data_IF_539934647794
#
_entry.id   IF_539934647794
#
_cell.length_a   1.000
_cell.length_b   1.000
_cell.length_c   1.000
_cell.angle_alpha   90.00
_cell.angle_beta   90.00
_cell.angle_gamma   90.00
#
_symmetry.space_group_name_H-M   'P 1'
#
loop_
_entity.id
_entity.type
_entity.pdbx_description
1 polymer ?
#
# COMPACT_ATOMS: atom_id res chain seq x y z
N UNK A 1 -38.52 88.79 -34.51
CA UNK A 1 -38.89 87.78 -35.18
C UNK A 1 -37.80 87.43 -35.83
N UNK A 2 -36.90 85.93 -35.62
CA UNK A 2 -36.17 85.13 -36.38
C UNK A 2 -34.65 85.41 -35.53
N UNK A 3 -34.57 84.35 -34.52
CA UNK A 3 -33.45 84.46 -33.92
C UNK A 3 -33.28 82.90 -33.22
N UNK A 4 -34.18 81.98 -33.69
CA UNK A 4 -34.68 80.45 -32.99
C UNK A 4 -34.18 79.52 -33.41
N UNK A 5 -33.99 79.62 -34.65
CA UNK A 5 -33.29 78.06 -35.72
C UNK A 5 -31.61 78.07 -35.84
N UNK A 6 -30.61 78.67 -34.85
CA UNK A 6 -29.19 78.16 -35.13
C UNK A 6 -28.56 77.19 -34.21
N UNK A 7 -29.69 77.01 -32.82
CA UNK A 7 -29.10 76.39 -31.51
C UNK A 7 -29.03 74.24 -32.12
N UNK A 8 -30.22 74.22 -32.52
CA UNK A 8 -30.52 73.14 -33.37
C UNK A 8 -29.66 72.42 -35.00
N UNK A 9 -29.20 73.47 -35.40
CA UNK A 9 -28.33 73.04 -36.68
C UNK A 9 -27.10 72.34 -36.05
N UNK A 10 -26.49 73.10 -34.81
CA UNK A 10 -24.93 72.63 -33.90
C UNK A 10 -25.23 71.38 -33.40
N UNK A 11 -25.87 71.18 -32.73
CA UNK A 11 -26.17 69.98 -31.89
C UNK A 11 -26.45 69.04 -32.90
N UNK A 12 -27.54 68.76 -34.26
CA UNK A 12 -27.56 67.93 -35.01
C UNK A 12 -26.07 67.95 -35.72
N UNK A 13 -25.16 68.94 -36.02
CA UNK A 13 -23.93 68.61 -36.57
C UNK A 13 -22.86 67.85 -35.45
N UNK A 14 -23.27 68.14 -34.20
CA UNK A 14 -22.36 67.28 -33.35
C UNK A 14 -22.83 65.83 -33.27
N UNK A 15 -24.53 65.82 -32.98
CA UNK A 15 -24.34 64.40 -33.07
C UNK A 15 -24.11 63.62 -34.13
N UNK A 16 -24.18 64.14 -35.77
CA UNK A 16 -23.69 63.59 -36.67
C UNK A 16 -22.11 63.15 -36.81
N UNK A 17 -21.37 64.24 -36.39
CA UNK A 17 -19.83 64.14 -35.62
C UNK A 17 -19.40 63.00 -35.01
N UNK A 18 -20.54 63.24 -33.82
CA UNK A 18 -19.89 61.74 -32.89
C UNK A 18 -20.90 60.66 -33.80
N UNK A 19 -21.86 60.49 -34.34
CA UNK A 19 -22.34 59.25 -34.94
C UNK A 19 -21.20 58.86 -35.98
N UNK A 20 -20.43 59.67 -36.60
CA UNK A 20 -18.92 59.51 -37.83
C UNK A 20 -18.21 59.12 -37.36
N UNK A 21 -17.47 59.40 -36.08
CA UNK A 21 -16.40 59.04 -35.15
C UNK A 21 -17.27 57.58 -34.41
N UNK A 22 -18.24 57.30 -34.14
CA UNK A 22 -18.61 56.24 -33.33
C UNK A 22 -18.51 54.98 -34.14
N UNK A 23 -19.42 55.34 -35.58
CA UNK A 23 -19.27 54.46 -36.72
C UNK A 23 -18.11 53.32 -36.74
N UNK A 24 -17.17 54.18 -37.22
CA UNK A 24 -15.95 53.27 -37.57
C UNK A 24 -15.50 52.04 -36.33
N UNK A 25 -15.55 53.37 -35.50
CA UNK A 25 -14.93 52.91 -34.18
C UNK A 25 -15.79 51.12 -33.68
N UNK A 26 -17.29 51.43 -33.61
CA UNK A 26 -18.30 50.01 -33.99
C UNK A 26 -17.82 49.12 -34.92
N UNK A 27 -17.80 49.20 -36.47
CA UNK A 27 -17.54 48.66 -37.10
C UNK A 27 -15.78 47.77 -37.11
N UNK A 28 -15.18 48.87 -36.10
CA UNK A 28 -14.10 47.89 -35.66
C UNK A 28 -13.91 47.08 -34.91
N UNK A 29 -14.79 47.17 -33.59
CA UNK A 29 -14.59 46.83 -32.37
C UNK A 29 -14.93 45.46 -32.60
N UNK A 30 -15.99 44.70 -33.48
CA UNK A 30 -15.87 43.46 -33.56
C UNK A 30 -14.33 42.94 -33.62
N UNK A 31 -13.83 43.13 -35.14
CA UNK A 31 -12.71 42.66 -34.95
C UNK A 31 -11.17 43.06 -34.04
N UNK A 32 -11.49 44.22 -33.28
CA UNK A 32 -10.52 44.51 -32.04
C UNK A 32 -11.32 43.43 -30.91
N UNK A 33 -12.01 43.15 -30.53
CA UNK A 33 -12.42 41.99 -29.75
C UNK A 33 -12.20 40.78 -30.13
N UNK A 34 -12.47 40.19 -31.51
CA UNK A 34 -12.10 39.06 -32.49
C UNK A 34 -10.69 38.94 -31.84
N UNK A 35 -9.76 40.13 -32.07
CA UNK A 35 -7.90 40.22 -32.05
C UNK A 35 -7.90 39.52 -30.89
N UNK A 36 -8.36 40.26 -29.78
CA UNK A 36 -8.19 40.56 -28.31
C UNK A 36 -8.49 38.93 -27.92
N UNK A 37 -9.41 38.50 -28.41
CA UNK A 37 -10.10 36.98 -27.84
C UNK A 37 -8.60 35.97 -28.14
N UNK A 38 -8.23 36.22 -29.10
CA UNK A 38 -7.27 35.43 -30.07
C UNK A 38 -6.35 35.61 -29.33
N UNK A 39 -5.45 36.70 -28.89
CA UNK A 39 -4.45 37.08 -28.43
C UNK A 39 -4.20 35.95 -27.09
N UNK A 40 -5.68 36.51 -25.68
CA UNK A 40 -5.63 35.56 -24.71
C UNK A 40 -5.82 34.18 -24.97
N UNK A 41 -6.53 33.65 -26.06
CA UNK A 41 -6.35 32.44 -26.04
C UNK A 41 -4.94 31.62 -26.61
N UNK A 42 -4.50 32.33 -27.90
CA UNK A 42 -2.97 31.74 -27.84
C UNK A 42 -2.21 32.02 -26.68
N UNK A 43 -2.17 33.21 -25.52
CA UNK A 43 -1.33 32.83 -24.54
C UNK A 43 -1.67 32.14 -23.48
N UNK A 44 -2.78 31.30 -23.43
CA UNK A 44 -2.95 29.92 -22.60
C UNK A 44 -2.37 29.01 -23.59
N UNK A 45 -2.51 28.53 -24.76
CA UNK A 45 -1.60 27.77 -25.24
C UNK A 45 -0.13 28.17 -25.65
N UNK A 46 0.32 29.17 -25.28
CA UNK A 46 1.61 29.90 -24.81
C UNK A 46 2.59 29.21 -23.87
N UNK A 47 1.57 29.20 -22.82
CA UNK A 47 2.12 28.63 -21.13
C UNK A 47 2.87 27.29 -21.91
N UNK A 48 2.71 26.20 -22.29
CA UNK A 48 3.29 24.79 -22.96
C UNK A 48 4.19 25.13 -23.45
N UNK A 49 4.77 25.81 -23.85
CA UNK A 49 5.42 25.46 -25.37
C UNK A 49 6.65 27.21 -25.20
N UNK A 50 7.56 26.19 -25.51
CA UNK A 50 8.53 27.35 -25.30
C UNK A 50 9.25 28.43 -26.53
N UNK A 51 8.11 29.03 -26.85
CA UNK A 51 7.88 30.08 -27.80
C UNK A 51 7.78 31.51 -27.23
N UNK A 52 8.09 32.67 -28.32
CA UNK A 52 8.53 33.96 -27.53
C UNK A 52 6.83 34.64 -27.61
N UNK A 53 6.25 35.36 -26.36
CA UNK A 53 5.31 35.86 -26.18
C UNK A 53 4.12 36.52 -27.13
N UNK A 54 5.14 37.22 -28.21
CA UNK A 54 5.04 38.04 -29.08
C UNK A 54 5.18 36.83 -30.31
N UNK A 55 4.91 35.61 -30.36
CA UNK A 55 4.95 35.04 -31.48
C UNK A 55 3.09 34.84 -32.67
N UNK A 56 3.55 34.81 -32.86
CA UNK A 56 2.17 34.47 -34.59
C UNK A 56 1.13 33.94 -34.00
N UNK A 57 -0.32 33.70 -33.59
CA UNK A 57 -0.84 32.36 -33.10
C UNK A 57 -0.63 30.87 -33.85
N UNK A 58 0.03 31.23 -35.14
CA UNK A 58 0.14 30.13 -36.34
C UNK A 58 1.35 29.23 -35.36
N UNK A 59 2.12 30.08 -35.11
CA UNK A 59 3.68 29.75 -34.68
C UNK A 59 3.48 28.71 -33.27
N UNK A 60 2.60 29.49 -32.28
CA UNK A 60 2.35 29.23 -31.08
C UNK A 60 1.55 27.52 -30.98
N UNK A 61 0.54 27.25 -31.58
CA UNK A 61 -0.44 26.55 -31.81
C UNK A 61 -0.02 25.46 -32.79
N UNK A 62 0.99 25.22 -33.99
CA UNK A 62 1.60 24.42 -34.65
C UNK A 62 3.05 23.92 -33.10
N UNK A 63 3.63 24.34 -32.79
CA UNK A 63 4.51 24.34 -31.62
C UNK A 63 3.91 23.43 -30.15
N UNK A 64 2.55 23.52 -29.88
CA UNK A 64 2.15 23.04 -28.82
C UNK A 64 1.44 21.67 -29.63
N UNK A 65 1.10 21.71 -30.66
CA UNK A 65 0.73 20.66 -31.57
C UNK A 65 1.41 19.56 -32.15
N UNK A 66 3.37 19.87 -32.19
CA UNK A 66 4.49 19.09 -32.31
C UNK A 66 4.77 18.38 -31.00
N UNK A 67 4.24 19.80 -29.80
CA UNK A 67 4.89 18.61 -28.11
C UNK A 67 3.72 17.74 -27.84
N UNK A 68 2.67 18.23 -28.00
CA UNK A 68 2.21 17.04 -27.08
C UNK A 68 0.91 16.20 -28.50
N UNK A 69 1.51 15.36 -28.82
CA UNK A 69 0.77 14.26 -29.58
C UNK A 69 0.48 13.18 -28.90
N UNK A 70 -0.66 13.11 -28.81
CA UNK A 70 -0.84 11.99 -27.68
C UNK A 70 -1.49 10.97 -28.94
N UNK A 71 -1.34 9.81 -28.74
CA UNK A 71 -2.00 8.81 -29.87
C UNK A 71 -3.10 8.02 -29.04
N UNK A 72 -4.28 7.76 -30.26
CA UNK A 72 -5.52 7.02 -29.76
C UNK A 72 -5.04 5.47 -29.34
N UNK A 73 -5.28 4.93 -28.58
CA UNK A 73 -6.77 5.43 -27.53
C UNK A 73 -6.27 5.88 -26.31
N UNK A 74 -6.54 6.78 -25.95
CA UNK A 74 -6.17 7.24 -24.38
C UNK A 74 -7.18 7.96 -22.97
N UNK A 75 -7.14 7.90 -22.38
CA UNK A 75 -8.16 8.44 -21.17
C UNK A 75 -8.49 9.82 -20.47
N UNK A 76 -7.79 10.91 -21.22
CA UNK A 76 -7.99 12.40 -21.84
C UNK A 76 -9.49 12.35 -21.91
N UNK A 77 -10.11 13.72 -20.95
CA UNK A 77 -11.55 13.86 -21.37
C UNK A 77 -12.15 13.90 -22.49
N UNK A 78 -13.19 13.90 -22.58
CA UNK A 78 -13.77 14.14 -23.97
C UNK A 78 -13.17 15.48 -24.54
N UNK A 79 -12.94 16.36 -23.68
CA UNK A 79 -13.38 17.89 -24.10
C UNK A 79 -11.49 17.81 -24.47
N UNK A 80 -10.51 17.39 -23.68
CA UNK A 80 -9.44 17.55 -24.14
C UNK A 80 -9.30 16.45 -25.45
N UNK A 81 -9.74 15.42 -25.45
CA UNK A 81 -9.69 15.14 -26.93
C UNK A 81 -10.33 15.12 -28.12
N UNK A 82 -11.09 16.40 -28.06
CA UNK A 82 -12.04 17.54 -28.76
C UNK A 82 -11.01 18.65 -29.43
N UNK A 83 -10.20 18.97 -28.37
CA UNK A 83 -8.96 19.82 -28.48
C UNK A 83 -7.85 19.43 -28.76
N UNK A 84 -7.37 17.89 -28.85
CA UNK A 84 -6.73 17.57 -29.85
C UNK A 84 -6.40 17.06 -31.08
N UNK A 85 -8.30 16.56 -31.72
CA UNK A 85 -8.95 16.52 -32.53
C UNK A 85 -8.42 17.65 -33.59
N UNK A 86 -9.21 18.65 -33.28
CA UNK A 86 -9.60 19.91 -33.60
C UNK A 86 -8.09 20.59 -34.22
N UNK A 87 -7.02 20.50 -33.36
CA UNK A 87 -5.38 20.80 -33.19
C UNK A 87 -5.03 20.02 -33.95
N UNK A 88 -5.45 18.88 -34.25
CA UNK A 88 -4.39 18.10 -35.39
C UNK A 88 -5.16 18.27 -36.53
N UNK A 89 -6.00 18.90 -36.87
CA UNK A 89 -6.79 18.98 -38.14
C UNK A 89 -7.50 20.45 -38.44
N UNK A 90 -6.65 21.31 -37.81
CA UNK A 90 -7.05 22.87 -38.38
C UNK A 90 -5.92 22.86 -39.76
N UNK A 91 -6.74 23.71 -40.54
CA UNK A 91 -6.18 24.08 -41.69
C UNK A 91 -5.16 25.12 -42.39
N UNK A 92 -4.52 25.04 -41.02
CA UNK A 92 -3.35 26.33 -40.79
C UNK A 92 -4.10 27.44 -40.91
N UNK A 93 -5.58 27.68 -40.10
CA UNK A 93 -5.86 29.02 -39.91
C UNK A 93 -6.11 29.18 -38.56
N UNK A 94 -5.95 30.02 -37.48
CA UNK A 94 -5.84 30.26 -36.10
C UNK A 94 -7.24 30.52 -35.78
N UNK A 95 -7.90 31.57 -36.38
CA UNK A 95 -8.85 32.13 -36.29
C UNK A 95 -10.10 30.84 -36.32
N UNK A 96 -10.82 30.22 -37.12
CA UNK A 96 -11.65 29.56 -37.14
C UNK A 96 -11.51 28.19 -36.14
N UNK A 97 -10.34 28.17 -35.46
CA UNK A 97 -9.97 26.75 -34.74
C UNK A 97 -10.50 27.65 -33.12
N UNK A 98 -10.01 28.96 -33.23
CA UNK A 98 -10.11 29.18 -31.73
C UNK A 98 -11.07 30.17 -31.43
N UNK A 99 -11.79 30.97 -32.40
CA UNK A 99 -12.96 31.50 -32.01
C UNK A 99 -14.13 30.84 -32.53
N UNK A 100 -14.44 29.65 -33.24
CA UNK A 100 -15.19 28.87 -33.52
C UNK A 100 -15.23 27.88 -33.18
N UNK A 101 -14.42 26.76 -33.31
CA UNK A 101 -14.34 25.11 -33.13
C UNK A 101 -13.80 25.38 -31.75
N UNK A 102 -12.29 25.38 -30.91
CA UNK A 102 -12.56 25.25 -29.38
C UNK A 102 -13.47 25.91 -28.46
N UNK A 103 -14.35 26.96 -28.72
CA UNK A 103 -15.52 27.62 -28.13
C UNK A 103 -16.64 26.51 -27.88
N UNK A 104 -16.94 25.63 -29.11
CA UNK A 104 -17.67 24.88 -29.50
C UNK A 104 -18.03 23.32 -28.50
N UNK A 105 -16.15 23.06 -28.31
CA UNK A 105 -15.70 21.71 -27.55
C UNK A 105 -15.77 21.83 -26.34
N UNK A 106 -15.95 23.14 -25.82
CA UNK A 106 -15.71 23.43 -24.46
C UNK A 106 -17.40 23.62 -23.93
N UNK A 107 -17.41 22.33 -22.95
CA UNK A 107 -19.20 22.45 -22.43
C UNK A 107 -19.62 23.57 -21.44
N UNK A 108 -18.62 24.03 -20.75
CA UNK A 108 -18.70 25.62 -20.17
C UNK A 108 -18.70 27.09 -21.29
N UNK A 109 -18.46 26.76 -22.56
CA UNK A 109 -18.85 27.77 -23.46
C UNK A 109 -20.06 27.65 -24.29
N UNK A 110 -19.54 26.58 -25.11
CA UNK A 110 -20.44 25.81 -25.75
C UNK A 110 -21.02 26.23 -27.05
N UNK A 111 -20.25 28.04 -27.49
CA UNK A 111 -21.52 29.03 -28.67
C UNK A 111 -19.80 28.95 -28.63
N UNK A 112 -19.75 29.83 -30.64
CA UNK A 112 -18.78 30.57 -30.95
C UNK A 112 -18.45 31.73 -30.38
N UNK A 113 -17.25 32.43 -30.52
CA UNK A 113 -17.48 33.99 -30.15
C UNK A 113 -18.36 34.83 -30.57
N UNK A 114 -18.88 34.68 -31.74
CA UNK A 114 -19.54 35.84 -32.39
C UNK A 114 -20.89 35.57 -31.84
N UNK A 115 -21.48 34.58 -31.31
CA UNK A 115 -22.23 34.28 -31.22
C UNK A 115 -22.35 34.63 -28.98
N UNK A 116 -21.14 34.97 -28.70
CA UNK A 116 -21.21 35.44 -27.34
C UNK A 116 -22.00 36.83 -26.84
N UNK A 117 -23.38 36.60 -26.34
CA UNK A 117 -23.73 37.71 -25.71
C UNK A 117 -22.99 38.23 -24.45
N UNK A 118 -21.68 38.14 -23.61
CA UNK A 118 -21.13 38.61 -22.59
C UNK A 118 -19.91 38.38 -23.15
N UNK A 119 -19.30 39.50 -22.48
CA UNK A 119 -17.74 39.43 -22.51
C UNK A 119 -17.26 38.54 -21.33
N UNK A 120 -18.00 38.22 -20.42
CA UNK A 120 -16.96 37.04 -19.01
C UNK A 120 -16.82 35.83 -19.74
N UNK A 121 -17.69 35.48 -20.67
CA UNK A 121 -17.60 34.37 -21.34
C UNK A 121 -16.14 33.59 -21.84
N UNK A 122 -15.12 35.04 -22.40
CA UNK A 122 -13.78 34.97 -22.79
C UNK A 122 -12.60 34.04 -21.37
N UNK A 123 -13.44 34.66 -20.38
CA UNK A 123 -12.56 33.91 -18.77
C UNK A 123 -13.16 32.70 -18.74
N UNK A 124 -14.29 32.47 -18.97
CA UNK A 124 -14.95 31.03 -18.77
C UNK A 124 -13.84 29.98 -19.50
N UNK A 125 -14.19 30.68 -21.51
CA UNK A 125 -13.53 29.85 -21.98
C UNK A 125 -11.85 29.52 -21.78
N UNK A 126 -11.29 30.76 -21.47
CA UNK A 126 -9.95 30.61 -20.89
C UNK A 126 -9.47 29.94 -20.12
N UNK A 127 -9.81 29.62 -18.71
CA UNK A 127 -10.11 28.72 -17.69
C UNK A 127 -10.04 27.28 -18.07
N UNK A 128 -11.37 27.42 -18.94
CA UNK A 128 -11.89 25.37 -19.22
C UNK A 128 -10.73 25.27 -20.50
N UNK A 129 -10.40 26.30 -20.78
CA UNK A 129 -9.35 25.60 -22.02
C UNK A 129 -7.78 25.85 -20.90
N UNK A 130 -7.43 26.31 -20.08
CA UNK A 130 -6.45 26.29 -19.59
C UNK A 130 -6.46 24.94 -18.93
N UNK A 131 -7.44 24.53 -18.14
CA UNK A 131 -7.85 23.05 -17.45
C UNK A 131 -6.98 21.85 -18.59
N UNK A 132 -7.95 21.99 -19.36
CA UNK A 132 -7.88 20.66 -20.82
C UNK A 132 -5.95 20.97 -20.97
N UNK A 133 -5.48 21.74 -21.37
CA UNK A 133 -4.36 22.16 -21.67
C UNK A 133 -3.57 21.80 -21.13
N UNK A 134 -3.79 21.38 -19.87
CA UNK A 134 -2.82 21.53 -18.13
C UNK A 134 -3.20 19.58 -18.11
N UNK A 135 -4.63 19.22 -18.46
CA UNK A 135 -4.18 17.66 -18.47
C UNK A 135 -3.88 16.92 -19.59
N UNK A 136 -3.96 17.56 -20.76
CA UNK A 136 -2.93 16.93 -22.25
C UNK A 136 -1.64 17.02 -21.78
N UNK A 137 -0.61 18.53 -20.83
CA UNK A 137 0.36 18.44 -20.87
C UNK A 137 0.92 17.26 -19.84
N UNK A 138 0.13 17.27 -18.66
CA UNK A 138 0.39 16.49 -17.89
C UNK A 138 0.69 14.96 -17.81
N UNK A 139 -0.28 14.43 -19.43
CA UNK A 139 -0.35 13.12 -19.46
C UNK A 139 1.30 12.45 -19.47
N UNK A 140 0.90 11.19 -19.17
CA UNK A 140 1.63 10.18 -19.77
C UNK A 140 1.62 9.09 -20.24
N UNK A 141 2.53 9.14 -21.69
CA UNK A 141 1.59 7.98 -22.11
C UNK A 141 2.61 6.85 -21.77
N UNK A 142 1.75 5.23 -21.90
CA UNK A 142 1.66 4.37 -20.89
C UNK A 142 3.10 3.38 -22.45
N UNK A 143 4.65 3.06 -21.68
CA UNK A 143 5.14 2.20 -22.61
C UNK A 143 4.67 0.74 -22.54
N UNK A 144 5.19 -0.03 -23.10
CA UNK A 144 4.76 -1.39 -23.61
C UNK A 144 5.28 -2.27 -21.98
N UNK A 145 6.89 -1.87 -21.86
CA UNK A 145 7.37 -2.47 -20.64
C UNK A 145 6.94 -1.88 -19.02
N UNK A 146 6.54 -0.96 -19.68
CA UNK A 146 5.81 -0.02 -17.97
C UNK A 146 4.19 -0.66 -18.06
N UNK A 147 3.45 -0.86 -19.24
CA UNK A 147 2.28 -1.58 -18.89
C UNK A 147 2.34 -3.18 -19.07
N UNK A 148 3.19 -3.61 -19.19
CA UNK A 148 4.08 -5.06 -18.80
C UNK A 148 4.43 -5.52 -17.03
N UNK A 149 4.86 -4.27 -16.52
CA UNK A 149 5.03 -4.22 -15.24
C UNK A 149 3.82 -4.08 -14.57
N UNK A 150 3.35 -2.86 -14.55
CA UNK A 150 1.62 -2.72 -13.86
C UNK A 150 0.79 -3.59 -14.08
N UNK A 151 0.32 -4.10 -15.29
CA UNK A 151 -0.53 -5.13 -15.31
C UNK A 151 -0.32 -6.81 -14.62
N UNK A 152 1.21 -6.93 -14.69
CA UNK A 152 1.42 -7.95 -14.03
C UNK A 152 1.75 -8.07 -12.87
N UNK A 153 1.86 -6.42 -12.42
CA UNK A 153 1.86 -6.65 -10.88
C UNK A 153 0.30 -6.77 -10.14
N UNK A 154 -0.99 -6.60 -11.14
CA UNK A 154 -1.90 -6.45 -10.16
C UNK A 154 -2.13 -8.31 -10.75
N UNK A 155 -1.75 -8.68 -11.11
CA UNK A 155 -1.89 -10.75 -11.57
C UNK A 155 -1.06 -10.76 -10.72
N UNK A 156 -0.10 -10.50 -10.30
CA UNK A 156 0.60 -11.58 -9.07
C UNK A 156 -0.06 -10.96 -7.34
N UNK A 157 -0.87 -9.60 -7.10
CA UNK A 157 -1.70 -9.75 -5.94
C UNK A 157 -3.09 -10.04 -6.35
N UNK A 158 -3.10 -11.02 -7.46
CA UNK A 158 -4.36 -11.84 -7.48
C UNK A 158 -5.46 -10.56 -8.04
N UNK A 159 -5.54 -9.67 -8.35
CA UNK A 159 -6.47 -8.35 -8.22
C UNK A 159 -6.89 -8.85 -9.76
N UNK A 160 -8.39 -8.63 -9.84
CA UNK A 160 -9.26 -8.91 -10.86
C UNK A 160 -8.76 -7.64 -12.46
N UNK A 161 -8.44 -8.03 -13.93
CA UNK A 161 -8.34 -7.15 -14.33
C UNK A 161 -9.51 -6.32 -14.91
N UNK A 162 -9.46 -5.43 -14.28
CA UNK A 162 -10.91 -4.77 -15.15
C UNK A 162 -10.53 -3.57 -16.14
N UNK A 163 -10.96 -3.05 -16.90
CA UNK A 163 -10.80 -1.71 -17.73
C UNK A 163 -9.48 -1.11 -17.18
N UNK A 164 -8.10 -1.42 -17.54
CA UNK A 164 -6.83 -0.86 -17.01
C UNK A 164 -7.03 0.78 -17.56
N UNK A 165 -6.72 1.41 -16.73
CA UNK A 165 -6.07 3.09 -17.20
C UNK A 165 -4.81 2.59 -18.21
N UNK A 166 -5.22 3.86 -19.20
CA UNK A 166 -3.82 3.92 -20.55
C UNK A 166 -3.10 4.80 -20.05
N UNK A 167 -3.49 5.54 -19.14
CA UNK A 167 -1.94 6.64 -18.86
C UNK A 167 -1.43 5.95 -17.65
N UNK A 168 -0.01 6.41 -17.68
CA UNK A 168 0.64 5.95 -16.55
C UNK A 168 0.80 6.14 -14.95
N UNK A 169 0.60 7.35 -14.71
CA UNK A 169 0.39 7.89 -13.14
C UNK A 169 -0.68 7.38 -12.77
N UNK A 170 -2.01 7.53 -13.70
CA UNK A 170 -3.54 6.86 -13.27
C UNK A 170 -3.15 4.79 -13.28
N UNK A 171 -3.08 4.76 -13.78
CA UNK A 171 -2.59 3.34 -13.52
C UNK A 171 -1.88 2.81 -12.23
N UNK A 172 -0.34 3.27 -11.88
CA UNK A 172 0.55 3.53 -11.25
C UNK A 172 -0.26 3.92 -9.64
N UNK A 173 -1.30 5.03 -9.97
CA UNK A 173 -1.96 4.84 -8.60
C UNK A 173 -3.04 3.43 -8.23
N UNK A 174 -3.73 3.13 -9.17
CA UNK A 174 -4.25 2.52 -9.02
C UNK A 174 -3.54 0.67 -8.20
N UNK A 175 -2.98 0.78 -9.64
CA UNK A 175 -1.91 -0.17 -8.89
C UNK A 175 -1.23 -0.11 -7.12
N UNK A 176 -0.75 1.06 -6.56
CA UNK A 176 -0.65 1.68 -5.46
C UNK A 176 -1.42 1.21 -4.81
N UNK A 177 -3.36 1.56 -4.95
CA UNK A 177 -3.96 1.72 -4.16
C UNK A 177 -4.36 -0.08 -3.68
N UNK A 178 -4.18 -0.84 -5.14
CA UNK A 178 -4.41 -2.39 -4.67
C UNK A 178 -3.73 -2.80 -3.98
N UNK A 179 -2.00 -2.78 -3.75
CA UNK A 179 -1.09 -2.94 -2.99
C UNK A 179 -1.49 -2.55 -1.98
N UNK A 180 -1.99 -1.46 -1.42
CA UNK A 180 -2.17 -0.95 -0.17
C UNK A 180 -3.64 -1.80 0.60
N UNK A 181 -4.65 -2.21 -0.43
CA UNK A 181 -5.18 -2.42 0.18
C UNK A 181 -5.04 -3.90 0.62
N UNK A 182 -4.32 -4.75 -0.40
CA UNK A 182 -3.63 -6.52 -0.51
C UNK A 182 -2.97 -6.51 1.00
N UNK A 183 -1.88 -5.50 0.99
CA UNK A 183 -1.48 -5.28 2.40
C UNK A 183 -1.81 -5.76 3.71
N UNK A 184 -2.76 -4.89 3.54
CA UNK A 184 -3.84 -4.72 4.99
C UNK A 184 -4.31 -6.04 4.99
N UNK A 185 -5.01 -6.56 3.81
CA UNK A 185 -5.88 -7.47 3.92
C UNK A 185 -4.98 -8.64 4.22
N UNK A 186 -3.80 -9.03 4.33
CA UNK A 186 -2.81 -9.91 5.11
C UNK A 186 -2.89 -10.20 6.57
N UNK A 187 -2.93 -8.47 6.92
CA UNK A 187 -3.24 -8.54 8.43
C UNK A 187 -1.65 -9.31 8.63
N UNK A 188 -0.26 -8.51 8.69
CA UNK A 188 0.71 -9.02 9.02
C UNK A 188 0.91 -8.43 10.06
N UNK A 189 1.92 -9.27 11.26
CA UNK A 189 2.08 -9.03 12.28
C UNK A 189 3.10 -7.30 12.53
N UNK A 190 2.96 -6.40 13.45
CA UNK A 190 3.55 -4.80 13.07
C UNK A 190 5.04 -5.67 12.92
N UNK A 191 5.94 -6.14 13.57
CA UNK A 191 7.57 -6.59 13.88
C UNK A 191 7.96 -6.63 12.46
N UNK A 192 6.60 -7.34 11.16
CA UNK A 192 7.28 -7.55 10.58
C UNK A 192 8.19 -6.80 9.53
N UNK A 193 7.82 -5.28 9.95
CA UNK A 193 8.74 -4.52 9.18
C UNK A 193 10.04 -4.19 9.60
N UNK A 194 10.40 -5.08 10.86
CA UNK A 194 11.62 -4.91 11.38
C UNK A 194 12.74 -6.35 10.94
N UNK A 195 12.04 -7.26 10.17
CA UNK A 195 12.41 -8.55 9.88
C UNK A 195 14.02 -7.51 8.64
N UNK A 196 15.50 -8.49 9.50
CA UNK A 196 16.48 -8.32 8.52
C UNK A 196 16.33 -9.61 7.33
N UNK A 197 17.39 -9.19 6.71
CA UNK A 197 17.46 -10.07 5.48
C UNK A 197 17.77 -11.85 6.09
N UNK A 198 19.06 -11.55 7.20
CA UNK A 198 19.37 -12.76 7.99
C UNK A 198 18.17 -13.59 8.48
N UNK A 199 17.00 -12.54 8.91
CA UNK A 199 15.90 -13.06 9.25
C UNK A 199 15.12 -14.03 8.67
N UNK A 200 14.68 -12.93 7.66
CA UNK A 200 14.48 -13.56 6.22
C UNK A 200 14.85 -14.73 5.53
N UNK A 201 15.96 -15.07 5.42
CA UNK A 201 16.69 -16.08 5.55
C UNK A 201 16.37 -17.26 5.73
N UNK A 202 16.66 -17.15 6.99
CA UNK A 202 16.59 -18.48 7.91
C UNK A 202 14.68 -18.99 8.12
N UNK A 203 13.66 -17.74 7.89
CA UNK A 203 12.32 -18.19 7.94
C UNK A 203 11.72 -18.78 6.65
N UNK A 204 12.85 -18.04 5.38
CA UNK A 204 12.28 -18.54 3.98
C UNK A 204 14.00 -18.85 3.12
N UNK A 205 14.45 -20.17 3.68
CA UNK A 205 15.77 -20.42 3.26
C UNK A 205 15.84 -21.24 1.74
N UNK A 206 15.10 -21.45 0.92
CA UNK A 206 14.35 -21.62 -0.62
C UNK A 206 15.10 -20.47 -1.01
N UNK A 207 14.13 -19.31 -0.75
CA UNK A 207 13.83 -18.40 -1.45
C UNK A 207 15.45 -17.83 -2.22
N UNK A 208 15.27 -16.84 -3.46
CA UNK A 208 16.39 -16.45 -4.00
C UNK A 208 16.32 -14.95 -3.04
N UNK A 209 17.85 -14.23 -2.99
CA UNK A 209 18.45 -13.36 -2.54
C UNK A 209 17.47 -12.05 -3.48
N UNK A 210 17.12 -12.00 -4.35
CA UNK A 210 16.59 -10.80 -4.88
C UNK A 210 14.78 -10.93 -4.60
N UNK A 211 14.40 -12.14 -4.13
CA UNK A 211 13.16 -12.28 -3.77
C UNK A 211 13.36 -11.88 -2.23
N UNK A 212 14.02 -12.33 -1.41
CA UNK A 212 14.15 -11.74 0.34
C UNK A 212 14.21 -10.21 -0.47
N UNK A 213 14.62 -9.12 -1.03
CA UNK A 213 15.14 -8.02 -0.69
C UNK A 213 13.84 -7.30 -1.38
N UNK A 214 13.06 -8.03 -2.39
CA UNK A 214 11.95 -7.47 -2.77
C UNK A 214 10.63 -7.63 -1.86
N UNK A 215 11.14 -8.36 -0.87
CA UNK A 215 10.02 -9.06 0.38
C UNK A 215 10.49 -7.83 1.22
N UNK A 216 11.59 -7.58 1.99
CA UNK A 216 11.76 -6.74 2.70
C UNK A 216 11.70 -5.32 2.33
N UNK A 217 12.09 -5.11 0.83
CA UNK A 217 11.29 -3.71 0.76
C UNK A 217 9.66 -3.49 0.80
N UNK A 218 8.99 -4.10 0.71
CA UNK A 218 7.42 -4.75 0.62
C UNK A 218 6.89 -4.14 1.81
N UNK A 219 8.10 -5.07 2.93
CA UNK A 219 7.36 -5.10 4.75
C UNK A 219 7.67 -3.90 5.29
N UNK A 220 8.12 -2.77 4.73
CA UNK A 220 8.93 -1.76 5.17
C UNK A 220 7.94 -1.16 5.74
N UNK A 221 7.71 -0.63 7.12
CA UNK A 221 6.68 0.31 7.54
C UNK A 221 5.72 1.66 6.87
N UNK A 222 6.63 2.08 5.58
CA UNK A 222 6.42 2.97 5.35
C UNK A 222 5.40 2.68 3.77
N UNK A 223 5.73 0.79 3.25
CA UNK A 223 5.22 0.63 2.24
C UNK A 223 3.75 0.98 2.35
N UNK A 224 2.70 1.23 2.96
CA UNK A 224 1.66 1.63 3.33
C UNK A 224 1.07 2.56 2.85
N UNK A 225 1.98 3.68 3.26
CA UNK A 225 1.67 5.45 2.72
C UNK A 225 2.16 5.79 1.81
N UNK A 226 3.71 5.07 1.40
CA UNK A 226 4.23 5.48 0.02
C UNK A 226 4.32 4.34 -0.74
N UNK A 227 3.37 3.94 -1.51
CA UNK A 227 2.98 2.92 -2.46
C UNK A 227 3.09 3.11 -3.41
N UNK A 228 2.83 4.57 -4.23
CA UNK A 228 3.20 4.69 -5.12
C UNK A 228 4.92 5.30 -5.68
N UNK A 229 5.71 5.11 -4.81
CA UNK A 229 7.05 5.34 -5.10
C UNK A 229 7.64 3.93 -4.70
N UNK A 230 6.77 2.85 -4.08
CA UNK A 230 7.47 1.52 -4.22
C UNK A 230 6.98 1.13 -5.40
N UNK A 231 5.68 0.95 -5.66
CA UNK A 231 5.50 0.47 -7.10
C UNK A 231 6.29 0.79 -8.87
N UNK A 232 6.50 2.00 -8.68
CA UNK A 232 7.12 2.79 -9.89
C UNK A 232 8.91 2.66 -9.64
N UNK A 233 9.47 2.61 -8.27
CA UNK A 233 11.05 2.96 -8.05
C UNK A 233 11.80 1.55 -7.38
N UNK A 234 11.37 1.78 -6.15
CA UNK A 234 11.44 0.45 -5.12
C UNK A 234 11.81 -0.73 -4.96
N UNK A 235 10.44 -1.08 -5.63
CA UNK A 235 10.51 -2.66 -5.69
C UNK A 235 10.81 -2.88 -7.43
N UNK A 236 10.50 -2.36 -8.54
CA UNK A 236 11.38 -2.89 -9.49
C UNK A 236 13.02 -2.32 -9.34
N UNK A 237 13.42 -1.72 -8.31
CA UNK A 237 14.88 -1.79 -8.66
C UNK A 237 15.20 -2.68 -7.74
N UNK A 238 14.86 -3.23 -6.67
CA UNK A 238 14.30 -4.72 -5.62
C UNK A 238 14.85 -5.86 -6.44
N UNK A 239 13.91 -5.95 -7.89
CA UNK A 239 13.86 -7.05 -8.54
C UNK A 239 14.89 -6.94 -9.85
N UNK A 240 15.86 -6.36 -9.44
CA UNK A 240 16.84 -5.97 -10.64
C UNK A 240 16.28 -5.12 -12.24
N UNK A 241 15.55 -4.30 -11.97
CA UNK A 241 15.37 -3.54 -13.49
C UNK A 241 15.54 -1.94 -12.90
N UNK A 242 16.43 -1.72 -14.00
CA UNK A 242 17.12 -0.46 -14.08
C UNK A 242 16.11 1.00 -13.61
N UNK A 243 16.88 2.09 -13.43
CA UNK A 243 16.12 2.93 -12.60
C UNK A 243 14.83 3.67 -13.43
N UNK A 244 15.54 3.76 -14.99
CA UNK A 244 14.90 4.51 -15.75
C UNK A 244 13.96 3.42 -16.68
N UNK A 245 12.48 3.93 -16.76
CA UNK A 245 11.82 3.17 -17.30
C UNK A 245 12.37 2.85 -18.61
N UNK A 246 12.88 3.80 -19.46
CA UNK A 246 13.04 4.01 -20.80
C UNK A 246 14.21 2.64 -21.32
N UNK A 247 14.95 2.25 -20.14
CA UNK A 247 15.85 0.82 -20.13
C UNK A 247 15.12 0.22 -19.94
N UNK A 248 13.97 -0.08 -19.63
CA UNK A 248 13.05 -1.63 -19.59
C UNK A 248 13.01 -2.34 -20.82
N UNK A 249 13.02 -3.34 -20.85
CA UNK A 249 12.75 -4.22 -21.89
C UNK A 249 11.47 -5.14 -21.59
N UNK A 250 10.95 -5.79 -22.54
CA UNK A 250 10.12 -7.27 -22.38
C UNK A 250 10.26 -8.19 -21.65
N UNK A 251 11.46 -8.59 -21.71
CA UNK A 251 12.68 -10.02 -21.21
C UNK A 251 12.35 -9.76 -19.64
N UNK A 252 13.06 -8.52 -19.29
CA UNK A 252 13.32 -8.02 -17.90
C UNK A 252 12.18 -7.88 -17.01
N UNK A 253 11.03 -7.23 -17.59
CA UNK A 253 10.11 -7.24 -16.87
C UNK A 253 9.42 -8.61 -16.64
N UNK A 254 9.02 -9.10 -17.37
CA UNK A 254 8.54 -10.69 -17.76
C UNK A 254 9.27 -11.61 -16.43
N UNK A 255 10.51 -11.23 -16.39
CA UNK A 255 11.20 -11.83 -15.18
C UNK A 255 10.71 -11.18 -13.95
N UNK A 256 11.15 -10.07 -13.56
CA UNK A 256 11.01 -9.37 -12.70
C UNK A 256 9.43 -9.70 -12.29
N UNK A 257 7.73 -9.67 -13.31
CA UNK A 257 6.91 -10.19 -12.59
C UNK A 257 6.74 -11.35 -12.37
N UNK A 258 7.51 -12.37 -12.99
CA UNK A 258 7.34 -13.77 -11.93
C UNK A 258 8.12 -13.65 -10.78
N UNK A 259 9.74 -12.76 -10.58
CA UNK A 259 10.00 -13.05 -8.98
C UNK A 259 8.75 -12.15 -8.24
N UNK A 260 8.13 -10.91 -8.35
CA UNK A 260 7.47 -10.29 -7.92
C UNK A 260 5.77 -11.52 -7.50
N UNK A 261 6.00 -12.20 -8.57
CA UNK A 261 4.88 -13.61 -7.90
C UNK A 261 5.33 -14.31 -6.37
N UNK A 262 6.27 -14.76 -7.20
CA UNK A 262 7.69 -15.10 -5.74
C UNK A 262 7.01 -14.66 -4.46
N UNK A 263 7.67 -12.99 -4.23
CA UNK A 263 7.57 -12.40 -3.25
C UNK A 263 5.92 -12.03 -2.83
N UNK A 264 5.07 -11.90 -3.36
CA UNK A 264 3.20 -11.59 -3.39
C UNK A 264 3.08 -13.34 -2.67
N UNK A 265 3.46 -14.27 -2.90
CA UNK A 265 3.32 -15.85 -2.49
C UNK A 265 3.94 -15.75 -0.67
N UNK A 266 5.20 -15.21 -0.83
CA UNK A 266 6.22 -15.57 0.17
C UNK A 266 5.07 -14.48 1.42
N UNK A 267 4.73 -13.38 1.19
CA UNK A 267 4.03 -12.49 1.96
C UNK A 267 2.42 -13.38 2.99
N UNK A 268 2.22 -14.04 1.74
CA UNK A 268 0.98 -14.75 2.33
C UNK A 268 1.14 -15.86 2.68
N UNK A 269 2.32 -16.51 2.61
CA UNK A 269 2.43 -17.21 3.75
C UNK A 269 3.56 -17.02 4.49
N UNK A 270 4.20 -15.50 4.90
CA UNK A 270 4.82 -15.59 5.86
C UNK A 270 4.28 -15.52 7.60
N UNK A 271 3.44 -15.31 7.68
CA UNK A 271 2.42 -15.80 9.15
C UNK A 271 2.51 -16.70 9.64
N UNK A 272 2.34 -17.79 8.64
CA UNK A 272 2.70 -19.01 9.20
C UNK A 272 3.85 -19.34 8.67
N UNK A 273 5.21 -19.47 8.61
CA UNK A 273 6.41 -19.53 8.06
C UNK A 273 7.10 -18.77 9.70
N UNK A 274 6.11 -17.67 10.06
CA UNK A 274 6.39 -17.32 11.12
C UNK A 274 6.29 -17.69 12.25
N UNK A 275 5.02 -18.45 12.74
CA UNK A 275 4.33 -19.08 13.50
C UNK A 275 5.42 -20.01 13.68
N UNK A 276 5.69 -21.06 12.74
CA UNK A 276 6.23 -22.68 12.82
C UNK A 276 7.75 -22.57 12.74
N UNK A 277 8.22 -21.26 12.49
CA UNK A 277 10.03 -21.24 12.89
C UNK A 277 9.83 -21.23 14.36
N UNK A 278 8.72 -20.19 14.68
CA UNK A 278 8.55 -20.10 16.64
C UNK A 278 8.69 -21.55 17.18
N UNK A 279 7.18 -21.72 16.59
CA UNK A 279 7.62 -23.24 17.45
C UNK A 279 8.50 -24.64 17.20
N UNK A 280 9.34 -24.40 16.01
CA UNK A 280 10.50 -25.42 15.99
C UNK A 280 11.41 -25.06 16.99
N UNK A 281 11.53 -23.52 17.22
CA UNK A 281 12.57 -23.23 17.94
C UNK A 281 11.81 -24.07 19.53
N UNK A 282 10.68 -23.51 20.04
CA UNK A 282 10.07 -24.06 21.32
C UNK A 282 9.96 -25.26 21.27
N UNK A 283 10.14 -26.37 20.38
CA UNK A 283 10.25 -27.91 20.49
C UNK A 283 11.74 -27.99 20.50
N UNK A 284 12.62 -27.43 20.18
CA UNK A 284 13.98 -27.61 20.92
C UNK A 284 14.41 -27.47 22.31
N UNK A 285 13.59 -26.26 22.71
CA UNK A 285 13.63 -25.76 24.20
C UNK A 285 13.17 -27.78 25.30
N UNK A 286 11.98 -27.96 24.48
CA UNK A 286 11.45 -29.19 25.27
C UNK A 286 12.04 -30.82 24.38
N UNK A 287 12.95 -30.56 24.01
CA UNK A 287 14.05 -31.91 23.67
C UNK A 287 13.37 -32.84 22.18
N UNK A 288 12.24 -32.00 21.81
CA UNK A 288 11.68 -32.30 20.22
C UNK A 288 12.79 -32.90 19.69
N UNK A 289 12.92 -34.45 19.49
CA UNK A 289 13.93 -35.33 18.33
C UNK A 289 13.88 -35.47 17.13
N UNK A 290 12.49 -35.04 16.61
CA UNK A 290 12.01 -35.09 15.16
C UNK A 290 11.56 -33.77 15.23
N UNK A 291 11.40 -33.24 13.96
CA UNK A 291 10.53 -32.05 13.25
C UNK A 291 8.80 -32.21 13.68
N UNK A 292 8.73 -31.07 14.38
CA UNK A 292 7.60 -31.22 15.31
C UNK A 292 6.63 -30.69 13.64
N UNK A 293 5.52 -31.73 12.97
CA UNK A 293 4.54 -31.37 11.75
C UNK A 293 3.23 -30.76 12.34
N UNK A 294 3.16 -30.29 13.81
CA UNK A 294 1.93 -29.80 14.03
C UNK A 294 2.03 -28.76 15.40
N UNK A 295 1.08 -27.96 15.06
CA UNK A 295 1.42 -27.16 17.18
C UNK A 295 0.89 -27.69 17.78
N UNK A 296 -0.28 -29.09 17.47
CA UNK A 296 -0.81 -30.04 18.62
C UNK A 296 0.36 -30.67 19.09
N UNK A 297 1.22 -31.55 18.43
CA UNK A 297 2.42 -31.93 18.41
C UNK A 297 2.88 -31.01 19.56
N UNK A 298 3.53 -30.16 19.02
CA UNK A 298 4.21 -29.58 19.98
C UNK A 298 3.61 -29.36 21.73
N UNK A 299 2.30 -28.64 21.41
CA UNK A 299 1.56 -29.13 22.82
C UNK A 299 1.84 -30.26 23.23
N UNK A 300 1.06 -31.25 23.12
CA UNK A 300 1.42 -32.82 23.36
C UNK A 300 2.70 -32.88 24.28
N UNK A 301 4.01 -32.81 23.35
CA UNK A 301 5.28 -32.67 23.96
C UNK A 301 5.43 -31.91 25.03
N UNK A 302 4.73 -30.63 25.63
CA UNK A 302 5.18 -30.10 26.31
C UNK A 302 4.72 -30.19 27.54
N UNK A 303 3.29 -30.82 26.90
CA UNK A 303 2.76 -31.62 28.37
C UNK A 303 3.49 -32.82 28.70
N UNK A 304 3.39 -33.59 28.07
CA UNK A 304 4.10 -35.00 28.46
C UNK A 304 5.62 -34.71 29.06
N UNK A 305 6.77 -33.84 28.78
CA UNK A 305 7.56 -33.25 29.54
C UNK A 305 7.20 -32.64 30.81
N UNK A 306 6.12 -31.91 30.86
CA UNK A 306 6.10 -31.49 32.36
C UNK A 306 5.03 -32.49 33.53
N UNK A 307 4.43 -33.56 32.72
CA UNK A 307 4.12 -34.57 33.48
C UNK A 307 5.52 -35.53 33.74
N UNK A 308 6.73 -35.56 33.62
CA UNK A 308 7.72 -36.08 34.06
C UNK A 308 8.42 -35.39 35.52
N UNK A 309 7.63 -34.20 35.24
CA UNK A 309 8.17 -33.11 36.75
C UNK A 309 7.58 -32.80 37.52
N UNK A 310 7.40 -33.10 38.81
CA UNK A 310 6.70 -32.73 39.72
C UNK A 310 7.35 -31.05 40.61
N UNK A 311 6.42 -30.30 40.61
CA UNK A 311 7.23 -28.91 41.55
C UNK A 311 6.04 -28.91 42.80
N UNK A 312 6.83 -29.53 44.14
CA UNK A 312 5.56 -29.00 45.23
C UNK A 312 5.90 -27.47 45.81
N UNK A 313 4.66 -27.37 47.12
CA UNK A 313 4.71 -26.53 47.29
C UNK A 313 5.62 -25.27 47.81
N UNK A 314 6.71 -25.48 48.20
CA UNK A 314 7.49 -25.74 49.05
C UNK A 314 9.00 -25.17 48.10
N UNK A 315 8.91 -25.33 46.78
CA UNK A 315 10.03 -25.25 45.96
C UNK A 315 10.02 -24.14 45.66
N UNK A 316 11.32 -23.25 45.36
CA UNK A 316 11.32 -22.06 45.35
C UNK A 316 11.47 -21.51 43.75
N UNK A 317 10.53 -21.87 42.79
CA UNK A 317 10.98 -21.46 41.61
C UNK A 317 10.45 -20.03 41.26
N UNK A 318 11.03 -19.52 40.14
CA UNK A 318 10.65 -18.42 39.90
C UNK A 318 8.83 -18.43 38.94
N UNK A 319 8.70 -17.21 39.02
CA UNK A 319 7.10 -16.65 38.58
C UNK A 319 7.03 -17.47 37.21
N UNK A 320 7.85 -17.37 36.60
CA UNK A 320 7.43 -17.76 35.17
C UNK A 320 8.30 -19.38 34.99
N UNK A 321 8.93 -19.54 35.33
CA UNK A 321 8.64 -20.88 35.68
C UNK A 321 7.42 -21.95 35.86
N UNK A 322 6.71 -20.91 37.19
CA UNK A 322 5.27 -21.39 37.97
C UNK A 322 4.33 -21.63 36.75
N UNK A 323 4.82 -20.19 36.16
CA UNK A 323 3.68 -19.64 35.29
C UNK A 323 3.60 -20.86 33.84
N UNK A 324 4.66 -21.12 33.27
CA UNK A 324 5.21 -22.42 32.07
C UNK A 324 4.39 -23.83 32.91
N UNK A 325 4.66 -23.98 34.63
CA UNK A 325 4.21 -25.36 34.91
C UNK A 325 2.65 -25.41 34.96
N UNK A 326 2.32 -24.37 35.49
CA UNK A 326 0.64 -24.38 35.55
C UNK A 326 -0.03 -23.80 34.40
N UNK A 327 0.12 -23.35 33.49
CA UNK A 327 -0.26 -23.44 31.82
C UNK A 327 -0.20 -24.62 31.15
N UNK A 328 0.35 -25.15 31.29
CA UNK A 328 0.90 -26.84 30.29
C UNK A 328 -0.22 -27.92 31.54
N UNK A 329 -0.51 -27.70 33.00
CA UNK A 329 -1.40 -28.20 33.36
C UNK A 329 -2.87 -27.91 32.85
N UNK A 330 -3.19 -26.46 32.63
CA UNK A 330 -4.70 -26.13 31.93
C UNK A 330 -4.96 -27.28 30.59
N UNK A 331 -6.13 -27.24 30.36
CA UNK A 331 -7.15 -27.64 29.34
C UNK A 331 -6.95 -26.99 27.95
N UNK A 332 -6.00 -25.85 28.05
CA UNK A 332 -6.03 -25.47 26.71
C UNK A 332 -5.74 -26.32 25.63
N UNK A 333 -6.38 -26.57 24.80
CA UNK A 333 -5.94 -27.29 23.43
C UNK A 333 -5.94 -26.77 22.58
N UNK A 334 -5.82 -25.42 22.21
CA UNK A 334 -5.25 -24.10 21.32
C UNK A 334 -3.73 -23.98 21.63
N UNK A 335 -2.91 -24.12 20.91
CA UNK A 335 -1.15 -24.05 20.90
C UNK A 335 -1.37 -22.23 20.77
N UNK A 336 -1.93 -22.15 19.86
CA UNK A 336 -1.56 -20.88 19.20
C UNK A 336 -2.17 -19.36 21.16
N UNK A 337 -3.51 -19.91 21.35
CA UNK A 337 -3.82 -19.30 22.16
C UNK A 337 -2.83 -19.76 23.55
N UNK A 338 -1.86 -20.60 23.69
CA UNK A 338 -1.56 -20.95 24.91
C UNK A 338 0.08 -20.16 24.23
N UNK A 339 0.70 -20.75 23.54
CA UNK A 339 2.17 -20.52 23.14
C UNK A 339 2.12 -19.46 22.83
N UNK A 340 1.32 -18.73 21.91
CA UNK A 340 1.32 -16.61 21.09
C UNK A 340 0.95 -16.10 21.44
N UNK A 341 -0.29 -15.92 22.57
CA UNK A 341 -0.96 -14.98 23.53
C UNK A 341 -0.24 -15.51 25.06
N UNK A 342 -1.01 -16.40 25.78
CA UNK A 342 -1.39 -16.61 26.95
C UNK A 342 0.15 -16.24 27.19
N UNK A 343 1.06 -17.23 27.29
CA UNK A 343 2.62 -17.26 27.68
C UNK A 343 3.31 -16.17 27.75
N UNK A 344 3.53 -15.25 26.37
CA UNK A 344 4.60 -14.61 25.77
C UNK A 344 3.71 -13.02 26.77
N UNK A 345 2.53 -13.07 27.14
CA UNK A 345 1.75 -11.84 27.63
C UNK A 345 1.88 -11.97 29.19
N UNK A 346 2.21 -12.58 29.60
CA UNK A 346 2.03 -13.20 31.24
C UNK A 346 3.88 -12.96 31.68
N UNK A 347 4.86 -13.58 30.41
CA UNK A 347 5.82 -13.57 30.81
C UNK A 347 6.85 -12.43 31.38
N UNK A 348 7.65 -12.11 32.29
CA UNK A 348 8.06 -10.50 32.90
C UNK A 348 8.95 -10.01 31.48
N UNK A 349 9.61 -10.82 31.22
CA UNK A 349 10.62 -10.87 29.77
C UNK A 349 9.74 -9.91 28.55
N UNK A 350 8.61 -10.45 28.62
CA UNK A 350 7.58 -9.75 27.24
C UNK A 350 6.64 -9.57 27.26
N UNK A 351 5.61 -9.84 28.20
CA UNK A 351 4.34 -9.05 28.77
C UNK A 351 3.47 -8.73 27.61
N UNK A 352 3.74 -9.49 26.05
CA UNK A 352 2.60 -9.00 24.97
C UNK A 352 2.39 -10.26 24.21
N UNK A 353 1.78 -10.56 23.72
CA UNK A 353 1.01 -11.23 22.63
C UNK A 353 2.36 -11.07 21.66
N UNK A 354 2.15 -12.30 20.92
CA UNK A 354 3.10 -12.22 19.57
C UNK A 354 2.38 -11.20 18.52
N UNK A 355 1.18 -11.23 18.22
CA UNK A 355 0.45 -9.97 16.96
C UNK A 355 0.63 -8.96 17.21
N UNK A 356 1.52 -8.52 18.59
CA UNK A 356 1.66 -7.11 19.21
C UNK A 356 2.85 -6.85 19.31
N UNK A 357 3.51 -7.98 19.12
CA UNK A 357 4.85 -7.63 19.43
C UNK A 357 6.08 -6.76 18.33
N UNK A 358 6.11 -5.95 18.98
CA UNK A 358 6.29 -4.20 18.49
C UNK A 358 8.11 -4.52 17.32
N UNK A 359 9.04 -5.62 17.72
CA UNK A 359 10.00 -6.22 16.99
C UNK A 359 10.05 -7.78 17.26
N UNK A 360 10.69 -7.87 16.22
CA UNK A 360 11.63 -9.69 16.09
C UNK A 360 12.06 -10.10 16.92
N UNK A 361 13.03 -9.15 17.56
CA UNK A 361 13.68 -9.44 18.83
C UNK A 361 13.31 -9.88 20.28
N UNK A 362 11.73 -9.43 20.54
CA UNK A 362 11.01 -10.17 21.39
C UNK A 362 10.96 -11.77 21.27
N UNK A 363 11.15 -11.76 20.10
CA UNK A 363 11.20 -13.75 20.04
C UNK A 363 12.53 -14.04 20.56
N UNK A 364 13.41 -13.84 20.36
CA UNK A 364 14.43 -14.23 21.25
C UNK A 364 14.62 -14.22 23.27
N UNK A 365 13.77 -12.94 23.44
CA UNK A 365 13.58 -13.01 24.57
C UNK A 365 12.30 -13.72 25.64
N UNK A 366 11.57 -14.13 24.52
CA UNK A 366 10.33 -15.05 25.36
C UNK A 366 10.74 -16.57 25.04
N UNK A 367 12.26 -17.18 23.61
CA UNK A 367 11.96 -18.25 23.75
C UNK A 367 13.61 -18.54 24.74
N UNK A 368 14.22 -17.48 25.25
CA UNK A 368 15.20 -17.30 26.56
C UNK A 368 14.71 -17.26 27.85
N UNK A 369 13.65 -16.80 28.18
CA UNK A 369 12.43 -16.85 28.91
C UNK A 369 11.70 -18.24 29.52
N UNK A 370 11.44 -19.01 28.22
CA UNK A 370 10.60 -20.61 27.86
C UNK A 370 11.88 -21.35 28.53
N UNK A 371 13.15 -21.07 27.70
CA UNK A 371 14.45 -21.79 28.12
C UNK A 371 14.34 -21.90 29.38
N UNK A 372 14.64 -20.87 29.75
CA UNK A 372 15.15 -20.59 31.36
C UNK A 372 14.21 -21.57 32.65
N UNK A 373 12.85 -21.09 31.74
CA UNK A 373 12.01 -21.55 33.03
C UNK A 373 11.97 -23.27 32.70
N UNK A 374 11.78 -24.30 31.62
CA UNK A 374 12.07 -25.12 31.87
C UNK A 374 13.53 -25.82 32.07
N UNK A 375 14.56 -25.09 32.34
CA UNK A 375 15.75 -25.56 32.88
C UNK A 375 15.66 -25.64 34.19
N UNK A 376 15.00 -24.48 34.97
CA UNK A 376 14.84 -24.43 36.21
C UNK A 376 13.83 -25.18 36.93
N UNK A 377 12.61 -25.33 36.41
CA UNK A 377 11.61 -26.86 36.26
C UNK A 377 12.61 -28.18 36.50
N UNK A 378 13.41 -27.91 35.45
CA UNK A 378 13.98 -29.56 35.13
C UNK A 378 15.06 -29.76 36.20
N UNK A 379 15.37 -28.59 36.94
CA UNK A 379 16.59 -28.72 37.94
C UNK A 379 16.32 -28.84 39.66
N UNK A 380 14.79 -28.05 39.44
CA UNK A 380 14.04 -27.80 41.08
C UNK A 380 12.67 -28.90 41.10
N UNK A 381 12.04 -29.70 40.03
CA UNK A 381 10.91 -30.34 40.05
C UNK A 381 12.06 -31.83 40.52
N UNK A 382 10.91 -32.33 41.62
CA UNK A 382 11.17 -34.06 41.70
C UNK A 382 11.23 -34.96 40.51
N UNK A 383 11.77 -35.60 39.82
CA UNK A 383 11.79 -36.26 38.39
C UNK A 383 11.52 -37.42 39.05
N UNK A 384 10.69 -38.39 38.00
CA UNK A 384 10.55 -39.90 38.66
C UNK A 384 11.64 -40.69 38.74
N UNK A 385 12.93 -40.02 38.11
CA UNK A 385 13.91 -40.90 38.19
C UNK A 385 15.04 -40.71 40.02
N UNK A 386 14.33 -40.08 40.50
CA UNK A 386 15.16 -39.13 42.04
C UNK A 386 14.81 -39.79 42.92
N UNK A 387 16.06 -40.29 43.43
CA UNK A 387 16.39 -40.92 44.83
C UNK A 387 15.41 -40.28 45.28
N UNK A 388 15.11 -38.87 45.78
CA UNK A 388 13.92 -38.25 46.34
C UNK A 388 12.37 -37.72 46.24
N UNK A 389 12.22 -38.60 44.69
CA UNK A 389 10.51 -39.08 44.47
C UNK A 389 10.52 -40.99 44.79
N UNK A 390 11.42 -41.54 45.02
CA UNK A 390 11.33 -42.41 45.68
C UNK A 390 11.29 -42.16 47.35
N UNK A 391 12.05 -41.59 47.69
CA UNK A 391 11.72 -41.35 49.17
C UNK A 391 10.49 -40.69 49.80
N UNK A 392 10.71 -40.01 48.91
CA UNK A 392 8.86 -39.02 49.16
C UNK A 392 7.92 -40.31 49.04
N UNK A 393 7.70 -41.05 48.03
CA UNK A 393 7.22 -41.95 47.96
C UNK A 393 7.18 -42.94 49.05
N UNK A 394 7.82 -43.47 49.87
CA UNK A 394 7.75 -44.39 50.54
C UNK A 394 7.55 -43.64 52.20
N UNK A 395 7.87 -42.22 51.81
CA UNK A 395 7.21 -41.43 53.08
C UNK A 395 5.93 -41.21 53.41
N UNK A 396 5.25 -41.76 51.96
CA UNK A 396 3.56 -41.04 51.30
C UNK A 396 3.22 -42.38 51.76
N UNK A 397 3.88 -43.43 51.57
CA UNK A 397 3.22 -45.00 51.75
C UNK A 397 3.28 -45.14 52.94
N UNK A 398 4.33 -44.76 53.93
CA UNK A 398 4.56 -45.21 55.70
C UNK A 398 2.85 -44.29 55.76
N UNK A 399 2.68 -43.07 55.53
CA UNK A 399 1.82 -41.63 55.98
C UNK A 399 0.34 -42.82 55.70
N UNK A 400 0.06 -43.30 54.67
CA UNK A 400 -1.06 -43.83 54.18
C UNK A 400 -1.38 -44.86 54.99
N UNK A 401 -0.26 -45.98 55.20
CA UNK A 401 -0.31 -47.41 56.01
C UNK A 401 -0.69 -46.92 57.46
N UNK A 402 -0.66 -45.76 58.36
CA UNK A 402 -0.97 -45.54 58.90
C UNK A 402 -2.88 -45.05 59.21
N UNK A 403 -3.36 -44.80 57.86
CA UNK A 403 -4.53 -44.26 57.88
C UNK A 403 -5.53 -45.41 58.13
N UNK A 404 -6.86 -45.44 58.46
CA UNK A 404 -8.09 -46.34 57.98
C UNK A 404 -8.03 -46.94 56.66
N UNK A 405 -8.60 -47.67 56.35
CA UNK A 405 -9.46 -48.42 55.29
C UNK A 405 -9.66 -47.71 54.74
N UNK A 406 -11.10 -47.21 55.21
CA UNK A 406 -11.46 -45.47 54.57
C UNK A 406 -10.83 -44.33 53.65
N UNK A 407 -10.49 -44.32 54.87
CA UNK A 407 -9.50 -42.89 54.37
C UNK A 407 -8.35 -43.40 53.26
N UNK A 408 -7.34 -44.46 53.48
CA UNK A 408 -6.64 -44.79 52.38
C UNK A 408 -7.58 -45.00 50.88
N UNK A 409 -8.63 -45.63 50.92
CA UNK A 409 -9.80 -45.61 49.65
C UNK A 409 -10.09 -44.18 49.61
N UNK A 410 -10.35 -42.95 50.16
CA UNK A 410 -10.65 -41.75 50.27
C UNK A 410 -9.45 -41.44 49.22
N UNK A 411 -8.36 -41.44 50.12
CA UNK A 411 -7.17 -40.72 49.20
C UNK A 411 -6.75 -40.95 47.92
N UNK A 412 -6.78 -42.26 47.57
CA UNK A 412 -6.33 -43.54 46.37
C UNK A 412 -7.42 -42.67 45.38
N UNK A 413 -8.53 -42.24 46.08
CA UNK A 413 -10.19 -42.11 44.74
C UNK A 413 -9.39 -40.03 45.21
N UNK A 414 -9.39 -39.22 46.10
CA UNK A 414 -8.63 -38.03 45.62
C UNK A 414 -7.51 -37.90 44.81
N UNK A 415 -6.63 -38.99 44.85
CA UNK A 415 -5.41 -38.77 43.98
C UNK A 415 -5.33 -39.69 42.73
N UNK A 416 -6.86 -40.16 42.26
CA UNK A 416 -6.95 -40.64 41.43
C UNK A 416 -7.70 -39.70 40.30
N UNK A 417 -8.55 -38.91 41.10
CA UNK A 417 -9.08 -37.92 40.36
C UNK A 417 -8.60 -36.48 40.28
N UNK A 418 -7.50 -36.27 40.85
CA UNK A 418 -6.43 -35.27 40.67
C UNK A 418 -5.46 -35.27 39.76
N UNK A 419 -4.88 -36.36 39.32
CA UNK A 419 -3.40 -37.13 38.75
C UNK A 419 -4.16 -38.10 37.59
N UNK A 420 -5.24 -38.31 37.23
CA UNK A 420 -5.79 -39.42 36.41
C UNK A 420 -6.59 -38.36 35.62
N UNK A 421 -5.92 -38.01 33.77
CA UNK A 421 -6.87 -36.64 33.04
C UNK A 421 -8.38 -37.58 32.99
#
# INVERSE_FOLDING_TARGET
MSSTNMVGGNEVAAALRRLETVLPLAASLETRLQRHVMQQIVQVFGRYVDVAAAAPAQTVLAAWQARHRIPEPNDLSAEAKSILFHSANWGNEAAPLLLTTLPRALSAVGSPVHQWEQFDLLKCYAEALGQRLAEIAQYEPLSIPVDGWLSGFLSAIERPKTTLPRERRQLTALVAQELGEWLRERRLPPFVADLSLDDLRAILPASAETELTALMVLLQRDATNATHGLVSEALPGALGLPAEHEQWDAPSVTAAVTQLRAVCCHVGTLPAALRRELYRAIGQIFGAATAISSPAELLELMRTWRSSYVILPKDSVSANARLVYEALAGRENDPDALLLQRLPSRMAEVREAYGRWSNWSIRDHFLAALKQSAEEIAQYAVNVTNDQAETLWQDFRRRIATLSVDEQRWVVKAFREEFQP
#
